data_IF_545527018099
#
_entry.id   IF_545527018099
#
_cell.length_a   1.000
_cell.length_b   1.000
_cell.length_c   1.000
_cell.angle_alpha   90.00
_cell.angle_beta   90.00
_cell.angle_gamma   90.00
#
_symmetry.space_group_name_H-M   'P 1'
#
loop_
_entity.id
_entity.type
_entity.pdbx_description
1 polymer ?
#
# COMPACT_ATOMS: atom_id res chain seq x y z
N UNK A 1 10.58 -26.22 -14.75
CA UNK A 1 9.94 -26.72 -13.59
C UNK A 1 10.16 -27.84 -12.45
N UNK A 2 10.82 -27.75 -12.33
CA UNK A 2 11.72 -28.97 -11.65
C UNK A 2 11.31 -28.83 -9.65
N UNK A 3 11.88 -29.60 -9.09
CA UNK A 3 12.53 -29.43 -7.84
C UNK A 3 13.82 -29.10 -7.66
N UNK A 4 13.69 -27.66 -6.97
CA UNK A 4 14.94 -27.21 -6.66
C UNK A 4 14.55 -25.43 -7.33
N UNK A 5 14.13 -25.57 -8.50
CA UNK A 5 14.04 -24.63 -9.22
C UNK A 5 13.65 -22.82 -8.63
N UNK A 6 13.69 -21.66 -9.01
CA UNK A 6 13.45 -20.36 -8.27
C UNK A 6 12.62 -20.12 -8.98
N UNK A 7 11.35 -19.82 -8.87
CA UNK A 7 10.19 -19.86 -9.37
C UNK A 7 9.63 -18.21 -8.31
N UNK A 8 8.87 -17.55 -9.71
CA UNK A 8 8.30 -16.16 -9.35
C UNK A 8 6.46 -16.28 -9.55
N UNK A 9 5.88 -16.24 -8.13
CA UNK A 9 4.80 -16.52 -8.50
C UNK A 9 3.90 -15.24 -9.26
N UNK A 10 2.77 -15.21 -10.38
CA UNK A 10 2.28 -14.33 -11.26
C UNK A 10 1.11 -13.64 -10.27
N UNK A 11 0.59 -13.96 -9.18
CA UNK A 11 -0.06 -13.43 -8.27
C UNK A 11 0.34 -12.77 -7.03
N UNK A 12 1.16 -12.92 -7.46
CA UNK A 12 2.01 -12.31 -5.65
C UNK A 12 3.89 -11.98 -5.66
N UNK A 13 4.27 -11.08 -5.73
CA UNK A 13 5.69 -10.61 -5.82
C UNK A 13 6.34 -11.52 -5.03
N UNK A 14 6.18 -12.23 -4.57
CA UNK A 14 6.97 -13.23 -4.04
C UNK A 14 7.43 -14.30 -4.80
N UNK A 15 9.04 -14.28 -4.17
CA UNK A 15 9.96 -15.55 -5.37
C UNK A 15 10.16 -16.64 -4.14
N UNK A 16 10.22 -18.01 -4.54
CA UNK A 16 10.47 -18.79 -3.44
C UNK A 16 10.99 -19.57 -4.61
N UNK A 17 11.94 -20.97 -4.06
CA UNK A 17 11.98 -22.33 -4.26
C UNK A 17 11.14 -23.74 -4.30
N UNK A 18 11.33 -24.41 -5.34
CA UNK A 18 10.25 -25.23 -5.38
C UNK A 18 10.70 -26.21 -4.67
N UNK A 19 9.91 -27.25 -3.70
CA UNK A 19 10.18 -28.16 -3.14
C UNK A 19 9.76 -29.03 -3.36
N UNK A 20 8.50 -29.45 -3.57
CA UNK A 20 7.48 -30.13 -4.00
C UNK A 20 6.68 -29.71 -5.18
N UNK A 21 6.46 -31.25 -5.89
CA UNK A 21 5.23 -31.23 -7.02
C UNK A 21 4.76 -32.42 -6.81
N UNK A 22 2.89 -32.11 -6.64
CA UNK A 22 2.28 -33.14 -7.11
C UNK A 22 2.03 -33.39 -8.50
N UNK A 23 1.82 -34.89 -8.30
CA UNK A 23 1.54 -35.33 -9.79
C UNK A 23 0.41 -34.30 -10.51
N UNK A 24 -0.41 -33.73 -10.04
CA UNK A 24 -1.84 -33.27 -10.32
C UNK A 24 -1.25 -31.76 -10.46
N UNK A 25 0.00 -31.25 -10.98
CA UNK A 25 -0.03 -30.09 -11.14
C UNK A 25 -0.19 -28.81 -9.97
N UNK A 26 0.04 -29.42 -8.44
CA UNK A 26 0.18 -28.23 -7.49
C UNK A 26 1.30 -28.23 -7.41
N UNK A 27 2.31 -27.43 -6.81
CA UNK A 27 3.26 -26.88 -5.86
C UNK A 27 3.46 -26.50 -4.90
N UNK A 28 4.63 -26.79 -3.96
CA UNK A 28 5.08 -26.54 -2.75
C UNK A 28 6.25 -25.45 -3.31
N UNK A 29 5.89 -24.05 -3.22
CA UNK A 29 7.43 -23.26 -2.58
C UNK A 29 7.15 -22.42 -1.38
N UNK A 30 9.24 -22.77 -1.39
CA UNK A 30 9.61 -22.12 0.05
C UNK A 30 9.95 -20.77 -0.40
N UNK A 31 9.56 -19.86 0.57
CA UNK A 31 9.90 -18.06 0.30
C UNK A 31 11.40 -18.20 1.44
N UNK A 32 11.88 -17.11 1.46
CA UNK A 32 12.85 -17.09 1.93
C UNK A 32 12.69 -16.67 3.42
N UNK A 33 11.32 -16.55 4.12
CA UNK A 33 10.96 -16.40 5.40
C UNK A 33 10.75 -17.60 5.90
N UNK A 34 10.71 -18.67 5.21
CA UNK A 34 10.89 -20.16 5.41
C UNK A 34 9.38 -21.01 5.19
N UNK A 35 8.41 -19.98 5.35
CA UNK A 35 6.97 -20.35 4.45
C UNK A 35 7.06 -20.93 3.48
N UNK A 36 5.96 -22.35 3.28
CA UNK A 36 5.86 -23.13 1.94
C UNK A 36 4.41 -22.58 1.45
N UNK A 37 4.42 -22.16 0.15
CA UNK A 37 3.37 -21.36 0.26
C UNK A 37 2.55 -22.96 -0.92
N UNK A 38 1.80 -23.61 -1.16
CA UNK A 38 1.12 -24.15 -2.14
C UNK A 38 0.56 -22.88 -2.79
N UNK A 39 1.12 -23.39 -4.59
CA UNK A 39 0.21 -22.80 -5.68
C UNK A 39 0.35 -23.74 -6.65
N UNK A 40 -0.69 -23.10 -7.91
CA UNK A 40 -0.47 -23.80 -9.17
C UNK A 40 0.83 -23.88 -10.17
N UNK A 41 1.03 -24.64 -10.86
CA UNK A 41 1.85 -25.06 -12.08
C UNK A 41 2.08 -23.69 -12.81
N UNK A 42 0.56 -23.41 -13.41
CA UNK A 42 0.00 -22.10 -14.13
C UNK A 42 0.44 -20.75 -13.74
N UNK A 43 0.98 -21.09 -12.29
CA UNK A 43 0.71 -19.71 -11.56
C UNK A 43 2.01 -19.21 -11.05
N UNK A 44 3.00 -19.88 -11.53
CA UNK A 44 4.60 -20.01 -11.62
C UNK A 44 5.66 -19.86 -12.55
N UNK A 45 6.51 -18.33 -12.51
CA UNK A 45 7.47 -19.00 -13.79
C UNK A 45 8.48 -19.22 -13.15
N UNK A 46 9.50 -19.87 -13.90
CA UNK A 46 10.57 -20.24 -13.47
C UNK A 46 11.73 -19.10 -13.86
N UNK A 47 12.39 -18.55 -12.99
CA UNK A 47 13.75 -17.21 -12.68
C UNK A 47 15.16 -18.10 -13.63
N UNK A 48 15.29 -17.70 -14.50
CA UNK A 48 16.44 -18.30 -15.11
C UNK A 48 17.53 -17.37 -14.29
N UNK A 49 19.10 -17.90 -14.05
CA UNK A 49 20.31 -17.31 -13.78
C UNK A 49 20.52 -16.15 -15.21
N UNK A 50 20.33 -16.32 -16.34
CA UNK A 50 20.72 -15.74 -17.44
C UNK A 50 19.71 -14.57 -17.37
N UNK A 51 18.27 -14.45 -17.31
CA UNK A 51 17.43 -13.82 -16.96
C UNK A 51 17.73 -12.31 -16.31
N UNK A 52 18.84 -12.48 -15.21
CA UNK A 52 19.53 -11.35 -14.23
C UNK A 52 20.31 -10.64 -14.75
N UNK A 53 21.19 -10.94 -15.81
CA UNK A 53 22.06 -10.94 -16.60
C UNK A 53 21.38 -9.77 -17.59
N UNK A 54 20.76 -10.05 -19.01
CA UNK A 54 20.09 -9.23 -19.69
C UNK A 54 19.21 -8.13 -19.06
N UNK A 55 18.11 -8.82 -17.89
CA UNK A 55 17.34 -7.38 -17.76
C UNK A 55 17.79 -6.66 -16.52
N UNK A 56 19.05 -6.91 -15.96
CA UNK A 56 19.16 -6.14 -15.13
C UNK A 56 19.32 -6.34 -13.66
N UNK A 57 19.63 -6.12 -12.79
CA UNK A 57 18.93 -6.48 -10.94
C UNK A 57 17.65 -5.32 -11.23
N UNK A 58 16.19 -5.41 -11.58
CA UNK A 58 15.24 -4.67 -10.77
C UNK A 58 15.20 -4.90 -9.70
N UNK A 59 16.17 -3.89 -8.99
CA UNK A 59 16.25 -3.67 -7.92
C UNK A 59 14.43 -3.84 -7.35
N UNK A 60 14.31 -4.48 -6.70
CA UNK A 60 12.74 -4.38 -5.51
C UNK A 60 13.37 -3.33 -4.63
N UNK A 61 13.59 -1.80 -4.77
CA UNK A 61 12.68 -0.96 -4.74
C UNK A 61 11.84 -1.21 -4.18
N UNK A 62 11.49 -1.91 -2.71
CA UNK A 62 10.47 -1.07 -2.08
C UNK A 62 10.28 0.10 -2.65
N UNK A 63 9.48 0.43 -3.45
CA UNK A 63 8.50 1.67 -3.48
C UNK A 63 7.64 1.00 -2.17
N UNK A 64 8.85 2.09 -1.85
CA UNK A 64 7.89 2.86 -0.13
C UNK A 64 7.25 4.40 -1.13
N UNK A 65 5.84 3.74 -1.22
CA UNK A 65 4.84 4.30 -1.39
C UNK A 65 5.85 5.76 -0.38
N UNK A 66 6.53 6.71 -1.14
CA UNK A 66 6.92 7.89 -1.06
C UNK A 66 5.41 8.86 -0.71
N UNK A 67 5.35 8.22 1.09
CA UNK A 67 4.20 9.27 1.49
C UNK A 67 4.94 10.46 1.69
N UNK A 68 4.59 11.97 1.34
CA UNK A 68 5.16 12.93 0.44
C UNK A 68 5.82 13.19 2.00
N UNK A 69 7.71 13.07 2.45
CA UNK A 69 7.76 13.51 3.67
C UNK A 69 7.00 14.89 4.29
N UNK A 70 6.57 15.21 4.87
CA UNK A 70 6.13 16.15 5.74
C UNK A 70 7.17 17.01 5.38
N UNK A 71 6.72 18.24 4.41
CA UNK A 71 7.90 19.66 4.36
C UNK A 71 7.31 20.12 5.22
N UNK A 72 7.21 19.88 6.63
CA UNK A 72 7.13 20.20 7.71
C UNK A 72 8.14 21.55 8.08
N UNK A 73 8.08 22.77 7.37
CA UNK A 73 8.30 24.01 8.29
C UNK A 73 8.18 23.69 9.56
N UNK A 74 9.16 24.44 10.71
CA UNK A 74 8.55 24.45 12.07
C UNK A 74 6.69 24.27 12.67
N UNK A 75 6.31 23.41 13.26
CA UNK A 75 5.19 23.77 13.35
C UNK A 75 4.46 24.89 13.59
N UNK A 76 3.76 25.47 12.64
CA UNK A 76 3.23 26.60 12.91
C UNK A 76 2.22 26.37 13.36
N UNK A 77 1.79 26.77 14.32
CA UNK A 77 0.34 27.16 14.62
C UNK A 77 -0.52 27.03 13.90
N UNK A 78 -1.45 26.15 13.90
CA UNK A 78 -2.53 26.39 12.77
C UNK A 78 -3.45 25.09 12.82
N UNK A 79 -4.28 25.82 11.76
CA UNK A 79 -5.45 25.13 10.95
C UNK A 79 -5.31 23.73 10.08
N UNK A 80 -5.26 22.84 10.42
CA UNK A 80 -5.13 21.79 9.45
C UNK A 80 -6.37 20.39 9.15
N UNK A 81 -6.23 19.89 8.18
CA UNK A 81 -6.97 18.69 7.61
C UNK A 81 -6.91 18.06 7.65
N UNK A 82 -7.28 16.65 8.14
CA UNK A 82 -6.83 15.21 7.96
C UNK A 82 -7.73 14.66 7.23
N UNK A 83 -6.92 13.89 6.08
CA UNK A 83 -8.04 12.67 5.46
C UNK A 83 -7.30 11.38 5.80
N UNK A 84 -8.33 10.87 6.54
CA UNK A 84 -7.90 9.28 6.58
C UNK A 84 -8.65 8.31 5.98
N UNK A 85 -8.05 7.67 5.03
CA UNK A 85 -8.50 6.58 4.44
C UNK A 85 -9.22 5.22 5.21
N UNK A 86 -10.85 5.60 5.34
CA UNK A 86 -11.20 3.67 6.20
C UNK A 86 -10.89 2.61 4.82
N UNK A 87 -11.23 2.96 3.52
CA UNK A 87 -10.77 2.28 2.58
C UNK A 87 -11.01 2.47 0.77
N UNK A 88 -10.97 1.89 0.36
CA UNK A 88 -11.15 2.07 -1.17
C UNK A 88 -11.68 3.41 -1.33
N UNK A 89 -12.92 3.63 -1.15
CA UNK A 89 -14.72 4.09 -0.88
C UNK A 89 -15.01 5.54 -0.34
N UNK A 90 -14.47 5.00 0.94
CA UNK A 90 -14.48 6.03 2.21
C UNK A 90 -13.27 6.44 2.60
N UNK A 91 -13.40 8.20 3.08
CA UNK A 91 -12.33 8.65 3.56
C UNK A 91 -12.89 9.56 4.69
N UNK A 92 -12.03 9.46 5.91
CA UNK A 92 -12.79 10.67 7.38
C UNK A 92 -11.96 11.79 6.94
N UNK A 93 -12.54 12.70 7.30
CA UNK A 93 -12.07 13.90 7.09
C UNK A 93 -12.17 14.72 8.72
N UNK A 94 -11.10 14.93 9.46
CA UNK A 94 -10.70 15.50 10.31
C UNK A 94 -10.33 17.23 10.34
N UNK A 95 -11.30 18.17 10.74
CA UNK A 95 -10.60 19.45 10.88
C UNK A 95 -9.79 19.88 12.14
N UNK A 96 -8.35 20.08 12.27
CA UNK A 96 -7.76 19.81 13.50
C UNK A 96 -7.02 21.53 13.82
N UNK A 97 -7.67 21.83 14.83
CA UNK A 97 -7.07 23.06 15.36
C UNK A 97 -5.71 22.79 16.31
N UNK A 98 -5.01 23.18 16.18
CA UNK A 98 -3.63 23.29 17.14
C UNK A 98 -3.27 24.66 17.59
N UNK A 99 -3.83 25.88 17.06
CA UNK A 99 -3.73 27.21 17.38
C UNK A 99 -4.36 27.42 18.57
N UNK A 100 -3.82 28.22 19.44
CA UNK A 100 -4.19 29.07 21.12
C UNK A 100 -5.61 29.03 20.99
N UNK A 101 -5.88 29.52 20.06
CA UNK A 101 -7.28 30.65 19.98
C UNK A 101 -8.51 29.62 19.33
N UNK A 102 -9.88 29.67 19.37
CA UNK A 102 -11.03 29.21 19.79
C UNK A 102 -11.46 29.78 18.06
N UNK A 103 -11.64 29.37 16.89
CA UNK A 103 -12.28 29.24 15.88
C UNK A 103 -13.96 29.00 15.94
N UNK A 104 -14.47 29.63 14.76
CA UNK A 104 -15.95 29.41 15.09
C UNK A 104 -15.75 29.00 13.25
N UNK A 105 -16.22 28.04 13.36
CA UNK A 105 -16.31 26.85 11.48
C UNK A 105 -17.54 26.70 11.00
N UNK A 106 -17.67 27.19 9.65
CA UNK A 106 -18.44 26.08 8.90
C UNK A 106 -18.16 24.88 8.16
N UNK A 107 -18.21 24.07 8.01
CA UNK A 107 -17.91 22.77 7.02
C UNK A 107 -19.18 22.51 6.05
N UNK A 108 -19.13 22.80 4.96
CA UNK A 108 -19.77 22.53 3.57
C UNK A 108 -19.82 21.57 2.73
N UNK A 109 -20.27 20.90 2.34
CA UNK A 109 -20.18 20.49 1.09
C UNK A 109 -21.17 20.74 0.03
N UNK A 110 -20.27 20.97 -1.14
CA UNK A 110 -20.76 21.84 -2.65
C UNK A 110 -20.87 20.75 -3.63
N UNK A 111 -22.05 20.50 -4.08
CA UNK A 111 -22.12 19.50 -5.64
C UNK A 111 -22.87 20.41 -6.43
N UNK A 112 -22.45 20.92 -7.29
CA UNK A 112 -22.71 21.83 -8.33
C UNK A 112 -23.32 23.15 -7.47
N UNK A 113 -24.81 23.15 -7.65
CA UNK A 113 -25.63 24.23 -6.99
C UNK A 113 -25.79 24.65 -5.61
N UNK A 114 -26.11 22.92 -5.39
CA UNK A 114 -26.62 22.38 -3.94
C UNK A 114 -25.03 22.72 -3.02
N UNK A 115 -25.41 23.36 -1.80
CA UNK A 115 -24.61 23.26 -0.85
C UNK A 115 -25.69 22.74 0.21
N UNK A 116 -24.72 22.45 1.15
CA UNK A 116 -25.62 21.22 2.54
C UNK A 116 -23.91 21.40 3.77
N UNK A 117 -24.52 22.20 4.85
CA UNK A 117 -23.77 22.12 5.81
C UNK A 117 -23.84 20.89 6.92
N UNK A 118 -22.34 20.34 6.88
CA UNK A 118 -22.08 19.17 7.48
C UNK A 118 -21.93 19.36 9.34
N UNK A 119 -20.98 20.91 9.48
CA UNK A 119 -20.56 21.21 10.69
C UNK A 119 -20.58 22.67 10.17
N UNK A 120 -21.03 23.43 11.77
CA UNK A 120 -21.10 24.15 11.80
C UNK A 120 -21.26 24.81 13.69
N UNK A 121 -20.10 24.92 14.02
CA UNK A 121 -19.59 25.49 15.64
C UNK A 121 -18.35 25.93 15.90
N UNK A 122 -17.95 26.45 17.07
CA UNK A 122 -16.76 26.74 17.72
C UNK A 122 -15.97 25.16 18.24
N UNK A 123 -14.71 25.67 17.23
CA UNK A 123 -13.31 24.80 16.99
C UNK A 123 -12.45 25.54 18.21
N UNK A 124 -12.46 24.67 19.55
CA UNK A 124 -11.61 24.88 20.42
C UNK A 124 -9.81 24.63 20.08
N UNK A 125 -8.99 24.99 20.91
CA UNK A 125 -7.66 24.46 20.62
C UNK A 125 -7.64 23.32 22.04
#
# INVERSE_FOLDING_TARGET
MNIGDRVRLLRSTEEGIVRKISSSGRIEVEIEDGFTIPALKSEAVVIHSAEEAYFGKKEEGIEEEKTPLPISKPKDQGLYLAFIPINDQNISLYLLNDSRDGYLVQCSEVFGTNHRTLFADKLLS
#
